data_IF_338081029208
#
_entry.id   IF_338081029208
#
_cell.length_a   1.000
_cell.length_b   1.000
_cell.length_c   1.000
_cell.angle_alpha   90.00
_cell.angle_beta   90.00
_cell.angle_gamma   90.00
#
_symmetry.space_group_name_H-M   'P 1'
#
loop_
_entity.id
_entity.type
_entity.pdbx_description
1 polymer ?
#
# COMPACT_ATOMS: atom_id res chain seq x y z
N UNK A 1 -37.78 -5.43 11.73
CA UNK A 1 -37.20 -6.31 12.04
C UNK A 1 -35.69 -6.43 10.85
N UNK A 2 -35.17 -6.21 11.66
CA UNK A 2 -33.17 -6.26 10.54
C UNK A 2 -33.63 -7.75 10.27
N UNK A 3 -33.61 -8.56 9.52
CA UNK A 3 -33.37 -9.64 8.95
C UNK A 3 -31.97 -10.12 8.86
N UNK A 4 -31.22 -10.92 9.95
CA UNK A 4 -30.39 -11.17 10.03
C UNK A 4 -29.46 -12.28 8.61
N UNK A 5 -28.52 -10.93 8.23
CA UNK A 5 -28.04 -11.47 6.86
C UNK A 5 -27.20 -12.87 7.14
N UNK A 6 -27.86 -13.87 6.21
CA UNK A 6 -27.17 -15.51 6.29
C UNK A 6 -25.93 -15.47 5.32
N UNK A 7 -24.62 -14.77 5.76
CA UNK A 7 -23.88 -14.66 4.80
C UNK A 7 -23.27 -15.99 4.35
N UNK A 8 -23.39 -17.21 5.74
CA UNK A 8 -22.80 -18.43 4.75
C UNK A 8 -24.20 -18.76 3.73
N UNK A 9 -24.99 -18.47 3.74
CA UNK A 9 -25.91 -18.95 2.26
C UNK A 9 -25.59 -17.69 1.40
N UNK A 10 -25.28 -16.72 1.58
CA UNK A 10 -24.56 -15.66 0.54
C UNK A 10 -23.56 -16.69 -0.43
N UNK A 11 -22.34 -17.06 0.12
CA UNK A 11 -21.02 -17.35 0.21
C UNK A 11 -21.83 -19.07 -0.71
N UNK A 12 -22.44 -19.67 -0.05
CA UNK A 12 -22.96 -20.91 -1.21
C UNK A 12 -23.52 -20.61 -2.25
N UNK A 13 -24.63 -19.54 -2.35
CA UNK A 13 -25.21 -18.92 -3.68
C UNK A 13 -23.93 -18.45 -4.46
N UNK A 14 -22.75 -17.97 -4.33
CA UNK A 14 -21.80 -17.57 -4.69
C UNK A 14 -21.15 -18.29 -5.50
N UNK A 15 -21.08 -19.68 -4.34
CA UNK A 15 -20.33 -20.42 -5.02
C UNK A 15 -21.16 -21.27 -6.62
N UNK A 16 -22.04 -21.34 -6.16
CA UNK A 16 -23.30 -22.10 -7.58
C UNK A 16 -23.44 -21.22 -8.68
N UNK A 17 -23.39 -19.85 -8.39
CA UNK A 17 -23.86 -19.06 -9.08
C UNK A 17 -22.75 -19.02 -10.79
N UNK A 18 -23.81 -18.65 -12.06
CA UNK A 18 -23.60 -18.73 -13.27
C UNK A 18 -22.45 -17.47 -13.10
N UNK A 19 -21.86 -16.41 -12.75
CA UNK A 19 -21.36 -15.61 -12.43
C UNK A 19 -21.03 -14.86 -11.08
N UNK A 20 -19.78 -15.42 -10.81
CA UNK A 20 -18.94 -15.77 -9.00
C UNK A 20 -18.53 -14.45 -8.94
N UNK A 21 -18.33 -13.78 -7.86
CA UNK A 21 -17.54 -12.95 -7.44
C UNK A 21 -16.59 -13.96 -6.62
N UNK A 22 -15.67 -14.21 -7.47
CA UNK A 22 -13.81 -15.17 -7.39
C UNK A 22 -13.06 -14.48 -6.38
N UNK A 23 -13.19 -12.65 -5.76
CA UNK A 23 -12.10 -11.81 -4.99
C UNK A 23 -12.95 -11.16 -4.50
N UNK A 24 -12.70 -10.87 -3.55
CA UNK A 24 -13.55 -9.52 -2.49
C UNK A 24 -12.27 -9.30 -2.03
N UNK A 25 -11.88 -7.62 -2.26
CA UNK A 25 -11.17 -6.93 -1.30
C UNK A 25 -11.93 -5.87 -0.51
N UNK A 26 -11.04 -5.97 0.99
CA UNK A 26 -11.73 -5.21 1.70
C UNK A 26 -10.30 -4.41 2.22
N UNK A 27 -10.58 -2.96 2.84
CA UNK A 27 -9.45 -1.96 2.59
C UNK A 27 -10.13 -1.13 4.10
N UNK A 28 -8.67 -1.40 5.13
CA UNK A 28 -9.07 -0.86 6.58
C UNK A 28 -7.53 -0.18 6.96
N UNK A 29 -7.72 0.49 8.02
CA UNK A 29 -6.03 0.95 8.63
C UNK A 29 -5.84 0.01 9.40
N UNK A 30 -4.41 -0.34 10.11
CA UNK A 30 -4.16 -1.48 10.55
C UNK A 30 -4.93 -1.43 12.39
N UNK A 31 -5.00 -0.34 12.91
CA UNK A 31 -5.74 -0.34 14.07
C UNK A 31 -7.19 -1.06 14.16
N UNK A 32 -7.74 -1.25 13.19
CA UNK A 32 -9.08 -1.84 12.76
C UNK A 32 -9.03 -3.36 12.96
N UNK A 33 -7.63 -3.55 12.27
CA UNK A 33 -7.31 -5.73 12.10
C UNK A 33 -7.36 -5.93 13.44
N UNK A 34 -8.37 -7.04 14.30
CA UNK A 34 -8.29 -7.62 15.23
C UNK A 34 -8.92 -8.42 14.72
N UNK A 35 -9.14 -9.79 15.86
CA UNK A 35 -9.21 -10.88 15.39
C UNK A 35 -10.79 -11.25 15.47
N UNK A 36 -11.76 -9.91 15.91
CA UNK A 36 -13.01 -10.06 15.86
C UNK A 36 -13.06 -9.36 14.20
N UNK A 37 -12.62 -8.31 13.85
CA UNK A 37 -12.88 -7.90 12.83
C UNK A 37 -12.49 -8.23 11.79
N UNK A 38 -11.11 -9.37 11.57
CA UNK A 38 -10.88 -9.90 10.33
C UNK A 38 -11.75 -11.39 10.59
N UNK A 39 -12.22 -11.92 11.68
CA UNK A 39 -13.11 -13.08 11.43
C UNK A 39 -14.23 -12.30 10.36
N UNK A 40 -14.74 -11.27 10.48
CA UNK A 40 -16.27 -11.20 10.28
C UNK A 40 -15.69 -10.54 8.63
N UNK A 41 -14.29 -9.88 8.77
CA UNK A 41 -13.82 -10.17 6.60
C UNK A 41 -14.23 -11.10 6.11
N UNK A 42 -13.72 -12.39 6.88
CA UNK A 42 -13.30 -13.71 6.12
C UNK A 42 -14.86 -13.96 5.88
N UNK A 43 -15.57 -13.99 7.31
CA UNK A 43 -17.13 -14.37 7.29
C UNK A 43 -17.95 -13.44 6.07
N UNK A 44 -17.31 -12.54 5.37
CA UNK A 44 -18.11 -11.63 4.81
C UNK A 44 -17.63 -11.95 3.23
N UNK A 45 -16.40 -13.21 3.27
CA UNK A 45 -16.06 -13.77 2.01
C UNK A 45 -14.27 -12.69 1.01
N UNK A 46 -14.10 -12.09 1.90
CA UNK A 46 -13.23 -11.29 1.93
C UNK A 46 -11.91 -12.47 1.69
N UNK A 47 -11.11 -12.01 -0.06
CA UNK A 47 -10.01 -12.44 -0.45
C UNK A 47 -8.26 -11.94 -0.13
N UNK A 48 -8.45 -10.31 0.37
CA UNK A 48 -7.45 -9.86 0.42
C UNK A 48 -8.03 -8.32 1.46
N UNK A 49 -7.33 -8.03 1.92
CA UNK A 49 -7.24 -6.97 3.39
C UNK A 49 -6.05 -5.80 2.28
N UNK A 50 -6.27 -5.01 2.05
CA UNK A 50 -5.71 -3.62 2.24
C UNK A 50 -5.57 -2.78 3.27
N UNK A 51 -4.30 -2.98 3.93
CA UNK A 51 -4.05 -1.60 5.06
C UNK A 51 -3.18 -0.57 4.64
N UNK A 52 -3.90 0.36 5.20
CA UNK A 52 -3.21 1.60 5.35
C UNK A 52 -1.53 1.96 6.13
N UNK A 53 -0.38 1.13 5.96
CA UNK A 53 0.44 1.20 6.20
C UNK A 53 1.45 2.92 6.57
N UNK A 54 1.39 3.20 5.26
CA UNK A 54 2.09 4.74 5.42
C UNK A 54 3.52 4.85 5.30
N UNK A 55 4.25 4.29 6.47
CA UNK A 55 5.75 3.82 6.44
C UNK A 55 5.69 2.83 7.92
N UNK A 56 7.11 3.03 8.07
CA UNK A 56 7.64 2.13 9.25
C UNK A 56 8.47 2.75 10.06
N UNK A 57 8.02 4.15 10.44
CA UNK A 57 8.60 4.95 11.02
C UNK A 57 7.37 5.39 12.19
N UNK A 58 7.91 5.57 13.38
CA UNK A 58 6.26 5.72 14.86
C UNK A 58 6.13 7.45 14.98
N UNK A 59 7.89 7.78 14.66
CA UNK A 59 7.48 9.77 14.78
C UNK A 59 7.20 10.01 13.84
N UNK A 60 6.97 9.75 12.54
CA UNK A 60 6.41 10.19 11.38
C UNK A 60 5.14 9.69 11.39
N UNK A 61 4.57 8.45 11.88
CA UNK A 61 2.98 8.22 11.59
C UNK A 61 2.65 9.57 13.02
N UNK A 62 2.89 10.05 14.01
CA UNK A 62 2.57 10.40 15.04
C UNK A 62 2.54 12.15 14.23
N UNK A 63 3.13 12.43 14.08
CA UNK A 63 3.31 13.81 12.90
C UNK A 63 2.30 13.76 11.89
N UNK A 64 1.63 12.80 11.43
CA UNK A 64 0.84 12.66 10.89
C UNK A 64 -0.31 12.47 11.09
N UNK A 65 -0.44 12.47 12.80
CA UNK A 65 -1.82 12.51 12.96
C UNK A 65 -2.53 11.21 12.86
N UNK A 66 -2.20 10.21 12.27
CA UNK A 66 -2.39 8.79 12.54
C UNK A 66 -3.06 7.76 12.88
N UNK A 67 -2.57 8.55 14.26
CA UNK A 67 -2.76 7.55 15.56
C UNK A 67 -2.77 6.00 15.63
N UNK A 68 -1.56 5.85 14.89
CA UNK A 68 -1.55 4.32 14.53
C UNK A 68 0.10 4.11 14.74
N UNK A 69 0.64 2.92 15.01
CA UNK A 69 1.90 2.70 15.36
C UNK A 69 2.42 1.58 14.76
N UNK A 70 3.50 1.41 14.37
CA UNK A 70 4.33 0.12 13.71
C UNK A 70 4.04 -1.03 14.33
N UNK A 71 3.59 -1.25 15.76
CA UNK A 71 3.01 -2.55 16.27
C UNK A 71 1.73 -2.94 15.73
N UNK A 72 1.21 -1.77 15.68
CA UNK A 72 -0.55 -2.12 14.82
C UNK A 72 -0.56 -2.92 13.42
N UNK A 73 0.76 -2.44 12.64
CA UNK A 73 0.93 -3.34 11.55
C UNK A 73 1.28 -4.43 11.61
N UNK A 74 1.87 -4.90 12.48
CA UNK A 74 2.69 -6.30 12.87
C UNK A 74 1.32 -6.95 13.36
N UNK A 75 0.65 -6.67 14.05
CA UNK A 75 -0.60 -7.36 14.72
C UNK A 75 -1.73 -7.84 13.43
N UNK A 76 -1.88 -6.37 12.70
CA UNK A 76 -3.09 -6.34 11.64
C UNK A 76 -2.52 -7.72 10.79
N UNK A 77 -0.98 -7.45 10.16
CA UNK A 77 -0.27 -7.85 9.14
C UNK A 77 -0.27 -9.90 9.90
N UNK A 78 -0.01 -10.33 10.75
CA UNK A 78 0.07 -11.61 11.83
C UNK A 78 -1.81 -11.76 11.79
N UNK A 79 -2.55 -11.17 11.85
CA UNK A 79 -4.20 -11.49 11.94
C UNK A 79 -4.49 -11.85 10.60
N UNK A 80 -4.36 -11.31 9.60
CA UNK A 80 -5.06 -11.23 8.33
C UNK A 80 -4.22 -12.38 7.39
N UNK A 81 -3.10 -13.01 7.65
CA UNK A 81 -2.31 -13.99 7.19
C UNK A 81 -2.17 -14.92 7.87
N UNK A 82 -2.90 -15.08 9.35
CA UNK A 82 -3.27 -16.49 10.09
C UNK A 82 -4.81 -16.62 9.42
N UNK A 83 -5.47 -15.47 9.30
CA UNK A 83 -6.97 -15.93 8.63
C UNK A 83 -7.29 -16.40 7.26
N UNK A 84 -5.74 -16.76 6.53
CA UNK A 84 -5.47 -17.10 5.17
C UNK A 84 -5.59 -15.87 4.14
N UNK A 85 -5.60 -14.75 4.39
CA UNK A 85 -6.05 -13.86 3.89
C UNK A 85 -4.72 -13.02 2.79
N UNK A 86 -5.10 -12.58 1.59
CA UNK A 86 -3.54 -11.99 1.11
C UNK A 86 -3.91 -10.53 1.27
N UNK A 87 -2.40 -10.13 2.15
CA UNK A 87 -2.27 -8.34 2.14
C UNK A 87 -1.37 -7.76 1.45
N UNK A 88 -2.28 -6.59 1.37
CA UNK A 88 -1.67 -5.38 0.54
C UNK A 88 -1.15 -3.86 1.50
N UNK A 89 0.23 -3.80 1.41
CA UNK A 89 0.27 -2.21 1.84
C UNK A 89 0.53 -1.23 1.17
N UNK A 90 -0.39 -0.39 1.46
CA UNK A 90 -0.18 1.06 1.17
C UNK A 90 1.41 2.06 1.63
N UNK A 91 1.92 2.03 0.67
CA UNK A 91 3.03 2.84 1.10
C UNK A 91 2.67 4.37 0.95
N UNK A 92 3.36 5.41 1.34
CA UNK A 92 3.38 6.86 1.07
C UNK A 92 5.06 7.35 1.52
N UNK A 93 5.95 7.06 0.32
CA UNK A 93 7.05 7.61 0.25
C UNK A 93 7.21 9.11 0.12
N UNK A 94 7.76 9.96 1.06
CA UNK A 94 7.74 11.07 1.12
C UNK A 94 7.11 11.75 2.31
N UNK A 95 6.43 11.17 3.59
CA UNK A 95 6.23 11.95 4.33
C UNK A 95 6.91 13.02 5.05
N UNK A 96 6.39 14.02 5.64
CA UNK A 96 6.85 14.91 6.48
C UNK A 96 8.20 14.28 7.89
N UNK A 97 9.24 14.55 7.59
CA UNK A 97 10.20 14.25 8.21
C UNK A 97 10.82 12.48 7.66
N UNK A 98 10.15 12.27 6.34
CA UNK A 98 11.22 11.12 5.34
C UNK A 98 11.80 11.69 5.01
N UNK A 99 13.06 11.19 4.51
CA UNK A 99 14.21 11.47 3.24
C UNK A 99 14.22 10.32 2.31
N UNK A 100 14.56 9.88 1.39
CA UNK A 100 15.17 9.03 0.22
C UNK A 100 15.24 7.71 1.12
N UNK A 101 16.55 8.30 1.88
CA UNK A 101 17.37 7.08 2.61
C UNK A 101 16.47 6.25 4.01
N UNK A 102 15.53 7.08 4.31
CA UNK A 102 14.79 6.51 5.26
C UNK A 102 13.85 5.91 4.58
N UNK A 103 13.14 6.29 3.48
CA UNK A 103 12.06 5.69 2.51
C UNK A 103 12.43 4.35 2.26
N UNK A 104 14.00 3.96 1.67
CA UNK A 104 14.41 3.23 1.14
C UNK A 104 14.95 1.77 2.49
N UNK A 105 15.06 2.29 4.02
CA UNK A 105 15.77 1.81 5.08
C UNK A 105 13.87 0.95 5.20
N UNK A 106 13.20 1.82 5.07
CA UNK A 106 11.68 1.45 5.28
C UNK A 106 11.23 0.34 4.84
N UNK A 107 11.03 0.53 3.74
CA UNK A 107 10.77 -0.39 2.20
C UNK A 107 11.91 -1.56 2.61
N UNK A 108 13.37 -1.92 2.68
CA UNK A 108 13.76 -3.20 2.63
C UNK A 108 13.31 -4.16 4.43
N UNK A 109 13.27 -2.83 5.38
CA UNK A 109 12.29 -3.53 6.12
C UNK A 109 11.16 -4.70 6.21
N UNK A 110 10.26 -4.07 4.97
CA UNK A 110 9.20 -5.12 4.77
C UNK A 110 9.22 -6.39 4.36
N UNK A 111 10.40 -6.73 3.68
CA UNK A 111 11.25 -7.90 3.48
C UNK A 111 11.70 -8.56 3.96
N UNK A 112 13.04 -8.12 4.65
CA UNK A 112 13.95 -8.59 5.93
C UNK A 112 13.14 -8.80 7.32
N UNK A 113 12.75 -8.43 7.33
CA UNK A 113 11.74 -8.29 9.42
C UNK A 113 10.09 -9.35 8.76
N UNK A 114 10.59 -10.48 9.38
CA UNK A 114 9.35 -11.53 9.20
C UNK A 114 8.16 -11.09 9.78
N UNK A 115 8.24 -10.06 10.24
CA UNK A 115 6.86 -9.78 10.87
C UNK A 115 5.81 -8.83 9.89
N UNK A 116 6.58 -8.44 8.52
CA UNK A 116 5.84 -7.99 8.01
C UNK A 116 5.61 -8.70 6.15
N UNK A 117 6.23 -8.85 5.59
CA UNK A 117 6.27 -9.44 4.07
C UNK A 117 4.85 -9.83 3.52
N UNK A 118 4.76 -8.41 3.25
CA UNK A 118 2.99 -8.22 2.28
C UNK A 118 2.93 -9.17 1.05
N UNK A 119 2.05 -9.75 0.45
CA UNK A 119 1.73 -9.89 -0.89
C UNK A 119 1.74 -9.19 -1.96
N UNK A 120 1.27 -8.20 -1.39
CA UNK A 120 0.85 -6.55 -2.42
C UNK A 120 1.74 -5.61 -1.96
N UNK A 121 1.80 -4.56 -3.07
CA UNK A 121 2.36 -3.10 -2.90
C UNK A 121 1.37 -2.31 -3.74
N UNK A 122 0.88 -0.95 -2.79
CA UNK A 122 0.56 0.21 -3.47
C UNK A 122 1.82 1.26 -2.96
N UNK A 123 2.09 1.94 -3.81
CA UNK A 123 3.06 2.84 -3.76
C UNK A 123 2.75 4.45 -4.21
N UNK A 124 2.49 5.08 -2.42
CA UNK A 124 1.48 6.48 -3.34
C UNK A 124 3.32 7.86 -2.81
N UNK A 125 3.74 8.20 -3.62
CA UNK A 125 4.50 9.25 -3.41
C UNK A 125 3.43 10.36 -2.44
N UNK A 126 3.92 10.78 -1.48
CA UNK A 126 3.17 11.83 -0.59
C UNK A 126 2.94 13.23 -1.45
N UNK A 127 2.32 13.57 -1.67
CA UNK A 127 1.68 15.09 -2.40
C UNK A 127 0.77 16.11 -1.79
N UNK A 128 0.83 17.22 -1.66
CA UNK A 128 0.46 18.61 -1.13
C UNK A 128 -1.22 18.64 -2.01
N UNK A 129 -2.08 18.21 -1.75
CA UNK A 129 -3.38 18.08 -2.00
C UNK A 129 -4.02 19.36 -1.75
N UNK A 130 -5.26 20.38 -2.45
CA UNK A 130 -5.90 21.17 -2.10
C UNK A 130 -6.70 20.65 -0.89
N UNK A 131 -7.09 21.65 0.12
CA UNK A 131 -7.91 20.56 1.11
C UNK A 131 -7.27 19.68 2.03
N UNK A 132 -6.26 19.22 2.03
CA UNK A 132 -5.93 17.96 2.80
C UNK A 132 -5.46 18.84 3.74
N UNK A 133 -5.57 18.19 5.23
CA UNK A 133 -5.05 18.82 6.57
C UNK A 133 -2.79 19.26 6.31
N UNK A 134 -2.31 18.51 5.40
CA UNK A 134 -1.18 19.27 5.06
C UNK A 134 -0.91 19.95 4.43
N UNK A 135 -2.00 19.90 3.65
CA UNK A 135 -2.07 21.55 3.03
C UNK A 135 -1.97 22.92 3.11
N UNK A 136 -2.97 22.71 4.51
CA UNK A 136 -3.60 23.90 5.29
C UNK A 136 -1.97 24.21 6.39
N UNK A 137 -1.62 23.11 6.82
CA UNK A 137 -0.43 24.05 7.34
C UNK A 137 1.14 22.88 7.49
N UNK A 138 1.42 22.94 6.35
CA UNK A 138 2.40 22.56 5.50
C UNK A 138 3.92 22.45 6.16
N UNK A 139 4.25 24.07 7.39
CA UNK A 139 5.46 24.02 7.67
C UNK A 139 6.47 24.16 6.74
N UNK A 140 7.37 23.58 6.66
CA UNK A 140 8.94 23.41 6.11
C UNK A 140 8.62 22.49 4.92
N UNK A 141 7.76 21.34 5.06
CA UNK A 141 7.50 20.30 3.93
C UNK A 141 7.68 20.98 2.46
N UNK A 142 8.59 19.73 1.92
CA UNK A 142 8.49 20.03 0.89
C UNK A 142 8.53 18.39 -0.06
N UNK A 143 7.40 17.96 -0.74
CA UNK A 143 6.90 16.79 -1.18
C UNK A 143 8.48 16.22 -2.21
N UNK A 144 8.71 15.12 -2.78
CA UNK A 144 9.43 14.95 -3.62
C UNK A 144 9.20 15.15 -4.76
N UNK A 145 9.61 15.58 -5.81
CA UNK A 145 9.57 15.99 -7.32
C UNK A 145 9.23 14.83 -8.13
N UNK A 146 9.57 14.87 -8.97
CA UNK A 146 9.02 13.85 -10.14
C UNK A 146 10.12 12.96 -9.95
N UNK A 147 11.56 13.78 -10.17
CA UNK A 147 12.64 12.89 -10.18
C UNK A 147 12.93 12.24 -8.90
N UNK A 148 12.97 12.69 -7.50
CA UNK A 148 13.46 12.20 -6.73
C UNK A 148 12.16 10.98 -6.36
N UNK A 149 11.13 11.18 -6.79
CA UNK A 149 10.04 10.08 -6.50
C UNK A 149 9.94 8.81 -7.32
N UNK A 150 10.96 9.42 -8.55
CA UNK A 150 11.21 8.14 -9.77
C UNK A 150 12.63 7.38 -9.42
N UNK A 151 13.23 7.97 -8.41
CA UNK A 151 14.70 7.21 -7.67
C UNK A 151 14.29 6.45 -6.85
N UNK A 152 13.51 6.99 -5.85
CA UNK A 152 12.75 6.04 -5.24
C UNK A 152 12.15 4.81 -5.53
N UNK A 153 11.03 5.17 -5.99
CA UNK A 153 10.36 4.13 -6.72
C UNK A 153 10.99 3.24 -7.48
N UNK A 154 12.59 3.36 -7.92
CA UNK A 154 13.27 2.69 -8.72
C UNK A 154 13.94 1.59 -7.73
N UNK A 155 14.33 2.68 -6.84
CA UNK A 155 15.07 1.69 -5.40
C UNK A 155 14.28 0.34 -4.66
N UNK A 156 13.23 1.09 -4.32
CA UNK A 156 11.72 -0.03 -4.07
C UNK A 156 11.69 -1.41 -5.04
N UNK A 157 11.22 -0.82 -6.12
CA UNK A 157 11.10 -2.12 -7.64
C UNK A 157 12.55 -3.01 -7.36
N UNK A 158 14.20 -2.55 -7.38
CA UNK A 158 14.82 -3.27 -7.55
C UNK A 158 14.69 -4.22 -5.98
N UNK A 159 14.22 -3.76 -4.77
CA UNK A 159 14.52 -4.07 -4.04
C UNK A 159 13.31 -5.23 -3.26
N UNK A 160 11.84 -5.34 -4.50
CA UNK A 160 10.65 -5.62 -4.17
C UNK A 160 11.17 -7.50 -4.73
N UNK A 161 10.61 -8.35 -3.97
CA UNK A 161 10.70 -10.09 -3.91
C UNK A 161 10.00 -10.47 -5.22
N UNK A 162 10.27 -11.46 -5.87
CA UNK A 162 9.69 -12.44 -6.73
C UNK A 162 8.24 -12.50 -6.53
N UNK A 163 7.83 -12.92 -5.34
CA UNK A 163 6.32 -13.11 -4.71
C UNK A 163 5.89 -12.06 -4.87
N UNK A 164 6.43 -11.10 -4.71
CA UNK A 164 5.52 -9.62 -4.44
C UNK A 164 4.83 -9.13 -5.70
N UNK A 165 3.26 -8.58 -5.46
CA UNK A 165 2.68 -7.65 -6.62
C UNK A 165 2.82 -6.08 -6.42
N UNK A 166 3.41 -5.71 -7.15
CA UNK A 166 3.04 -3.97 -7.46
C UNK A 166 1.88 -3.81 -7.86
N UNK A 167 1.07 -3.45 -7.13
CA UNK A 167 -0.41 -3.12 -8.29
C UNK A 167 -0.11 -1.84 -8.76
N UNK A 168 0.11 -0.82 -7.66
CA UNK A 168 -0.17 0.76 -8.45
C UNK A 168 1.06 1.33 -7.44
N UNK A 169 1.83 2.33 -8.61
CA UNK A 169 2.76 3.21 -8.23
C UNK A 169 1.95 4.73 -8.50
N UNK A 170 1.56 6.00 -7.67
CA UNK A 170 0.95 7.06 -7.87
C UNK A 170 -0.34 6.83 -7.80
N UNK A 171 -0.96 7.56 -7.21
CA UNK A 171 -2.58 7.85 -7.29
C UNK A 171 -3.08 8.67 -8.03
N UNK A 172 -4.06 8.25 -8.60
CA UNK A 172 -4.97 9.03 -9.92
C UNK A 172 -5.87 9.96 -9.09
N UNK A 173 -4.93 11.60 -8.75
CA UNK A 173 -5.60 13.04 -8.40
C UNK A 173 -5.38 13.75 -9.14
N UNK A 174 -6.71 14.36 -9.66
CA UNK A 174 -6.45 15.40 -10.72
C UNK A 174 -5.16 16.58 -10.55
N UNK A 175 -4.64 16.68 -11.85
CA UNK A 175 -3.49 18.40 -11.62
C UNK A 175 -4.42 19.21 -10.84
N UNK A 176 -5.37 19.76 -11.02
CA UNK A 176 -5.59 21.18 -10.64
C UNK A 176 -6.10 21.05 -9.03
N UNK A 177 -5.95 20.06 -8.56
CA UNK A 177 -6.04 19.78 -7.19
C UNK A 177 -4.88 19.64 -6.62
N UNK A 178 -3.43 18.88 -7.29
CA UNK A 178 -2.44 19.05 -6.71
C UNK A 178 -1.54 20.27 -6.42
N UNK A 179 -1.15 20.44 -5.14
CA UNK A 179 -0.26 22.05 -5.26
C UNK A 179 0.90 22.32 -5.71
N UNK A 180 1.75 20.70 -4.63
CA UNK A 180 2.78 20.44 -5.34
C UNK A 180 3.27 18.83 -4.87
N UNK A 181 4.13 18.14 -5.93
CA UNK A 181 4.82 16.97 -5.54
C UNK A 181 4.69 16.43 -6.88
N UNK A 182 4.73 15.02 -7.09
CA UNK A 182 4.47 14.37 -8.41
C UNK A 182 3.65 14.73 -9.61
N UNK A 183 3.49 15.63 -10.17
CA UNK A 183 2.99 16.69 -11.25
C UNK A 183 2.40 15.04 -12.50
N UNK A 184 2.90 14.46 -12.75
CA UNK A 184 3.15 13.67 -13.70
C UNK A 184 2.39 11.91 -13.59
N UNK A 185 1.40 12.03 -14.47
CA UNK A 185 0.72 10.49 -13.57
C UNK A 185 1.50 9.67 -14.27
N UNK A 186 2.50 9.35 -15.00
CA UNK A 186 3.23 8.51 -15.39
C UNK A 186 4.53 8.17 -14.88
N UNK A 187 4.48 8.01 -13.26
CA UNK A 187 5.77 7.69 -12.39
C UNK A 187 6.29 6.79 -12.91
N UNK A 188 5.46 5.59 -13.04
CA UNK A 188 6.53 4.41 -13.18
C UNK A 188 6.92 4.36 -14.23
N UNK A 189 6.87 4.97 -15.61
CA UNK A 189 7.78 5.25 -16.85
C UNK A 189 9.33 5.72 -16.47
N UNK A 190 9.23 6.94 -15.88
CA UNK A 190 10.31 7.60 -14.92
C UNK A 190 10.89 6.71 -14.13
N UNK A 191 10.33 5.59 -13.28
CA UNK A 191 11.17 4.99 -12.30
C UNK A 191 11.85 3.65 -13.53
N UNK A 192 11.34 3.14 -14.23
CA UNK A 192 11.67 2.31 -15.40
C UNK A 192 12.51 2.82 -16.42
N UNK A 193 12.91 4.38 -16.66
CA UNK A 193 14.10 4.81 -17.12
C UNK A 193 15.10 4.81 -16.40
N UNK A 194 15.22 5.73 -14.85
CA UNK A 194 16.23 5.35 -13.67
C UNK A 194 16.68 3.84 -13.75
N UNK A 195 15.36 3.14 -13.35
CA UNK A 195 16.12 1.27 -13.49
C UNK A 195 17.11 0.71 -14.91
N UNK A 196 16.56 1.38 -15.77
CA UNK A 196 17.52 1.17 -17.49
C UNK A 196 18.60 1.66 -17.54
N UNK A 197 18.97 2.71 -17.08
CA UNK A 197 20.53 3.85 -17.01
C UNK A 197 21.06 3.27 -15.27
N UNK A 198 20.23 2.76 -14.73
CA UNK A 198 21.09 2.11 -13.66
C UNK A 198 21.71 0.01 -14.13
N UNK A 199 21.32 0.06 -14.79
CA UNK A 199 21.28 -1.47 -15.92
C UNK A 199 20.60 -2.74 -15.14
N UNK A 200 19.33 -1.96 -13.80
CA UNK A 200 19.08 -2.53 -12.81
C UNK A 200 17.42 -3.34 -13.51
N UNK A 201 16.68 -4.36 -12.64
CA UNK A 201 15.61 -4.41 -13.40
C UNK A 201 14.27 -4.89 -12.08
N UNK A 202 12.82 -4.66 -11.99
CA UNK A 202 12.49 -5.32 -10.76
C UNK A 202 12.32 -6.95 -11.12
N UNK A 203 12.03 -7.40 -10.35
CA UNK A 203 11.67 -8.92 -10.05
C UNK A 203 10.00 -9.34 -9.83
N UNK A 204 8.94 -7.96 -9.73
CA UNK A 204 7.99 -8.20 -8.94
C UNK A 204 6.85 -9.17 -10.09
N UNK A 205 6.19 -9.93 -9.57
CA UNK A 205 5.78 -10.86 -10.44
C UNK A 205 4.87 -10.15 -11.41
N UNK A 206 4.59 -9.46 -11.29
CA UNK A 206 4.01 -8.19 -12.50
C UNK A 206 4.61 -8.35 -13.79
N UNK A 207 5.80 -8.30 -13.64
CA UNK A 207 6.60 -8.62 -14.81
C UNK A 207 7.37 -9.77 -14.92
N UNK A 208 7.17 -11.13 -14.20
CA UNK A 208 7.54 -12.17 -14.51
C UNK A 208 6.52 -12.77 -15.68
N UNK A 209 4.98 -12.47 -15.22
CA UNK A 209 4.26 -13.21 -16.23
C UNK A 209 4.03 -12.40 -17.78
N UNK A 210 4.66 -11.38 -18.11
CA UNK A 210 5.15 -10.88 -19.48
C UNK A 210 5.85 -11.46 -20.26
N UNK A 211 6.68 -12.53 -19.77
CA UNK A 211 7.98 -13.30 -20.07
C UNK A 211 7.59 -14.65 -20.67
N UNK A 212 6.95 -14.99 -19.74
CA UNK A 212 6.26 -16.48 -20.34
C UNK A 212 5.13 -16.52 -21.66
#
# INVERSE_FOLDING_TARGET
>A
NKESINTDQYLLDNANSNHRCVALTMETRPTECNEFSVFQMRKAGATRVEIGVQCLTDSVLDKMNRQQKVTDVINATRYLKEAGLKVVYHMMPGLPGMTPETDVRDFERLFNDPDFQPDMLKMYPTLLVKGSPLSKNPGNYVPYDTNTAAKVIADFKERTPPYVRIQRIQRDIPKNQIIDGVMNSNLRQYARREMKERGTKCLCINLSLIHI
#
